data_IF_734929186663
#
_entry.id   IF_734929186663
#
_cell.length_a   1.000
_cell.length_b   1.000
_cell.length_c   1.000
_cell.angle_alpha   90.00
_cell.angle_beta   90.00
_cell.angle_gamma   90.00
#
_symmetry.space_group_name_H-M   'P 1'
#
loop_
_entity.id
_entity.type
_entity.pdbx_description
1 polymer ?
#
# COMPACT_ATOMS: atom_id res chain seq x y z
N UNK A 1 29.31 7.66 -1.77
CA UNK A 1 28.58 8.40 -0.80
C UNK A 1 27.14 7.40 -0.34
N UNK A 2 27.09 7.08 0.49
CA UNK A 2 26.14 5.93 1.31
C UNK A 2 25.05 6.88 1.41
N UNK A 3 24.10 6.05 0.69
CA UNK A 3 22.48 6.50 0.25
C UNK A 3 21.81 6.32 1.49
N UNK A 4 22.18 7.73 2.19
CA UNK A 4 21.63 7.57 3.54
C UNK A 4 20.26 7.07 4.49
N UNK A 5 19.01 6.93 3.06
CA UNK A 5 17.86 6.39 3.27
C UNK A 5 17.82 4.70 2.89
N UNK A 6 18.66 3.91 2.66
CA UNK A 6 18.97 2.84 1.80
C UNK A 6 18.91 2.22 3.55
N UNK A 7 18.39 0.83 3.29
CA UNK A 7 18.49 -0.33 4.79
C UNK A 7 20.00 -0.92 4.46
N UNK A 8 20.44 -1.22 5.38
CA UNK A 8 21.87 -2.45 5.65
C UNK A 8 21.70 -3.64 5.09
N UNK A 9 22.43 -4.40 4.91
CA UNK A 9 22.51 -5.56 4.11
C UNK A 9 21.65 -6.31 5.57
N UNK A 10 21.53 -6.31 6.46
CA UNK A 10 20.87 -7.27 7.59
C UNK A 10 19.63 -6.72 7.50
N UNK A 11 19.62 -5.58 7.79
CA UNK A 11 17.70 -5.28 7.63
C UNK A 11 17.13 -5.44 6.08
N UNK A 12 17.96 -5.21 5.27
CA UNK A 12 17.49 -5.56 3.78
C UNK A 12 16.53 -7.13 4.24
N UNK A 13 17.66 -7.82 4.47
CA UNK A 13 17.70 -9.75 4.50
C UNK A 13 16.56 -9.38 5.58
N UNK A 14 16.25 -9.19 6.42
CA UNK A 14 15.08 -9.40 7.65
C UNK A 14 13.71 -8.92 6.84
N UNK A 15 13.49 -7.86 5.90
CA UNK A 15 12.56 -7.35 5.64
C UNK A 15 12.18 -8.49 4.21
N UNK A 16 13.50 -9.24 3.41
CA UNK A 16 12.97 -9.89 2.43
C UNK A 16 12.60 -11.47 3.21
N UNK A 17 13.03 -11.56 4.37
CA UNK A 17 12.53 -12.91 5.30
C UNK A 17 11.12 -12.71 5.63
N UNK A 18 10.75 -11.34 6.22
CA UNK A 18 9.17 -11.11 6.32
C UNK A 18 8.26 -10.95 5.63
N UNK A 19 8.27 -10.76 4.14
CA UNK A 19 7.71 -11.05 2.92
C UNK A 19 8.02 -12.77 2.15
N UNK A 20 8.95 -13.52 2.51
CA UNK A 20 9.28 -14.91 2.47
C UNK A 20 9.71 -15.11 1.20
N UNK A 21 10.75 -13.90 0.59
CA UNK A 21 11.53 -14.05 0.00
C UNK A 21 13.10 -13.85 0.04
N UNK A 22 14.03 -14.63 -0.87
CA UNK A 22 15.33 -14.44 -1.19
C UNK A 22 15.65 -12.80 -1.40
N UNK A 23 16.81 -12.73 -1.39
CA UNK A 23 17.56 -10.78 -1.75
C UNK A 23 17.78 -11.67 -3.42
N UNK A 24 17.04 -10.55 -4.61
CA UNK A 24 17.22 -11.30 -6.06
C UNK A 24 18.67 -10.84 -6.56
N UNK A 25 19.20 -11.51 -7.64
CA UNK A 25 20.46 -11.46 -8.03
C UNK A 25 20.66 -10.29 -8.94
N UNK A 26 19.71 -9.70 -9.48
CA UNK A 26 19.64 -8.32 -9.96
C UNK A 26 18.19 -7.46 -9.84
N UNK A 27 18.24 -5.95 -10.25
CA UNK A 27 16.76 -5.15 -9.85
C UNK A 27 16.23 -5.21 -11.00
N UNK A 28 15.49 -6.32 -11.55
CA UNK A 28 14.75 -6.64 -13.11
C UNK A 28 13.15 -6.13 -12.00
N UNK A 29 12.78 -5.89 -13.25
CA UNK A 29 11.09 -5.95 -13.55
C UNK A 29 10.08 -6.89 -12.46
N UNK A 30 10.79 -8.06 -13.02
CA UNK A 30 10.24 -9.13 -12.43
C UNK A 30 10.45 -9.47 -11.17
N UNK A 31 11.75 -9.00 -10.38
CA UNK A 31 11.84 -9.44 -8.93
C UNK A 31 11.26 -8.17 -8.67
N UNK A 32 10.81 -6.69 -9.20
CA UNK A 32 9.96 -6.11 -8.49
C UNK A 32 8.65 -6.04 -8.23
N UNK A 33 8.34 -7.01 -9.63
CA UNK A 33 6.88 -7.29 -9.39
C UNK A 33 6.93 -8.63 -8.13
N UNK A 34 7.61 -9.29 -7.95
CA UNK A 34 7.67 -10.29 -7.06
C UNK A 34 7.43 -9.72 -5.59
N UNK A 35 8.32 -8.78 -5.61
CA UNK A 35 8.71 -8.20 -4.21
C UNK A 35 7.06 -6.91 -3.69
N UNK A 36 6.58 -6.24 -4.63
CA UNK A 36 5.41 -5.97 -4.43
C UNK A 36 4.11 -6.71 -4.01
N UNK A 37 3.85 -7.81 -4.91
CA UNK A 37 3.52 -8.79 -4.37
C UNK A 37 3.47 -9.55 -3.17
N UNK A 38 4.86 -9.57 -2.82
CA UNK A 38 5.01 -10.51 -1.93
C UNK A 38 4.75 -9.54 -0.46
N UNK A 39 5.27 -8.23 -0.50
CA UNK A 39 4.76 -7.55 0.42
C UNK A 39 3.05 -7.50 0.58
N UNK A 40 2.76 -6.73 -0.38
CA UNK A 40 1.30 -6.63 0.03
C UNK A 40 0.35 -8.30 0.43
N UNK A 41 1.05 -9.33 0.18
CA UNK A 41 0.54 -10.62 0.61
C UNK A 41 0.88 -11.20 2.22
N UNK A 42 1.95 -10.30 2.68
CA UNK A 42 2.31 -10.20 4.05
C UNK A 42 2.70 -9.30 5.20
N UNK A 43 2.18 -8.11 4.68
CA UNK A 43 2.55 -6.78 5.63
C UNK A 43 0.93 -6.48 5.28
N UNK A 44 0.28 -6.36 6.08
CA UNK A 44 -0.83 -5.60 5.97
C UNK A 44 -0.71 -3.84 5.74
N UNK A 45 -1.71 -3.36 5.31
CA UNK A 45 -2.22 -2.03 5.69
C UNK A 45 -2.94 -1.57 6.72
N UNK A 46 -2.57 -1.08 8.11
CA UNK A 46 -3.69 -0.67 9.27
C UNK A 46 -3.13 0.46 9.59
N UNK A 47 -4.23 0.88 10.29
CA UNK A 47 -4.41 2.63 11.36
C UNK A 47 -4.60 2.21 12.63
N UNK A 48 -4.35 0.97 13.42
CA UNK A 48 -4.80 0.57 14.30
C UNK A 48 -4.37 1.98 15.17
N UNK A 49 -3.13 1.52 15.56
CA UNK A 49 -2.58 2.52 16.67
C UNK A 49 -2.85 4.10 16.47
N UNK A 50 -2.90 4.43 14.82
CA UNK A 50 -3.39 5.84 15.09
C UNK A 50 -4.63 6.12 15.77
N UNK A 51 -5.46 5.20 14.97
CA UNK A 51 -7.00 5.36 15.69
C UNK A 51 -7.36 5.08 17.33
N UNK A 52 -5.92 4.51 18.25
CA UNK A 52 -6.18 4.17 19.47
C UNK A 52 -5.51 5.17 20.36
N UNK A 53 -4.33 5.50 19.59
CA UNK A 53 -3.37 6.89 20.31
C UNK A 53 -3.71 8.38 19.90
N UNK A 54 -4.71 8.48 18.84
CA UNK A 54 -4.37 9.85 18.81
C UNK A 54 -3.69 10.36 18.34
N UNK A 55 -2.31 9.95 17.42
CA UNK A 55 -0.88 10.56 17.63
C UNK A 55 -0.75 9.89 16.09
N UNK A 56 -0.25 10.92 15.36
CA UNK A 56 0.52 10.86 13.46
C UNK A 56 1.46 9.65 13.65
N UNK A 57 1.53 8.47 12.78
CA UNK A 57 2.21 7.56 13.10
C UNK A 57 4.09 8.02 12.98
N UNK A 58 4.91 7.38 13.51
CA UNK A 58 6.11 8.30 13.67
C UNK A 58 7.14 7.47 11.87
N UNK A 59 7.18 8.25 11.14
CA UNK A 59 8.18 8.22 10.02
C UNK A 59 9.52 7.81 9.95
N UNK A 60 9.95 7.65 11.10
CA UNK A 60 11.73 7.62 10.72
C UNK A 60 11.92 6.27 10.58
N UNK A 61 13.20 6.11 9.55
CA UNK A 61 12.81 4.52 8.95
C UNK A 61 13.55 3.79 10.28
N UNK A 62 14.02 3.87 11.04
CA UNK A 62 14.66 2.91 12.54
C UNK A 62 13.26 2.28 13.10
N UNK A 63 12.28 3.10 13.57
CA UNK A 63 10.73 3.29 13.85
C UNK A 63 9.86 2.27 13.20
N UNK A 64 9.73 2.79 11.79
CA UNK A 64 8.97 2.33 11.02
C UNK A 64 9.54 0.83 10.95
N UNK A 65 10.95 0.77 10.71
CA UNK A 65 11.67 -0.88 10.79
C UNK A 65 11.01 -1.83 11.79
N UNK A 66 11.31 -1.18 12.99
CA UNK A 66 10.66 -2.03 14.20
C UNK A 66 9.54 -2.47 14.04
N UNK A 67 8.97 -1.46 13.87
CA UNK A 67 7.52 -1.87 13.68
C UNK A 67 6.69 -2.68 12.68
N UNK A 68 7.33 -2.54 11.66
CA UNK A 68 6.70 -3.67 10.18
C UNK A 68 7.65 -4.98 10.60
N UNK A 69 9.13 -4.88 10.54
CA UNK A 69 9.54 -5.92 10.68
C UNK A 69 9.87 -6.15 11.73
N UNK A 70 10.34 -6.19 12.51
CA UNK A 70 10.55 -6.95 14.16
C UNK A 70 9.78 -6.79 14.88
N UNK A 71 8.20 -6.29 14.54
CA UNK A 71 6.89 -6.39 15.83
C UNK A 71 6.57 -7.17 14.54
N UNK A 72 6.58 -7.60 13.33
CA UNK A 72 5.67 -8.32 12.56
C UNK A 72 4.14 -7.29 12.61
N UNK A 73 3.90 -5.79 12.69
CA UNK A 73 3.11 -5.12 12.64
C UNK A 73 2.49 -4.73 11.10
N UNK A 74 1.19 -4.03 10.62
CA UNK A 74 1.47 -3.10 9.43
C UNK A 74 1.43 -1.93 9.73
N UNK A 75 1.48 -1.32 8.97
CA UNK A 75 1.32 0.09 8.78
C UNK A 75 0.73 0.92 7.56
N UNK A 76 0.18 2.59 7.63
CA UNK A 76 0.08 3.05 6.64
C UNK A 76 0.19 3.55 5.60
N UNK A 77 0.20 4.21 4.30
CA UNK A 77 0.82 4.16 3.32
C UNK A 77 2.13 4.99 3.50
N UNK A 78 2.15 6.00 3.99
CA UNK A 78 3.53 6.86 4.49
C UNK A 78 4.48 5.69 4.89
N UNK A 79 4.26 4.66 6.01
CA UNK A 79 5.50 3.95 6.92
C UNK A 79 5.80 3.02 5.51
N UNK A 80 4.49 2.25 5.03
CA UNK A 80 4.72 0.92 3.94
C UNK A 80 5.71 1.51 2.92
N UNK A 81 5.30 2.24 2.07
CA UNK A 81 6.22 2.98 1.10
C UNK A 81 7.09 3.37 1.35
N UNK A 82 7.42 3.87 2.65
CA UNK A 82 9.04 4.64 2.72
C UNK A 82 9.65 3.44 3.21
N UNK A 83 9.41 2.52 3.69
CA UNK A 83 10.27 1.10 3.98
C UNK A 83 10.85 0.11 2.84
N UNK A 84 9.45 0.44 1.93
CA UNK A 84 9.64 -0.20 0.87
C UNK A 84 10.46 0.56 -0.91
N UNK A 85 10.36 1.50 -0.72
CA UNK A 85 11.49 1.95 -0.80
C UNK A 85 12.93 2.15 -0.78
N UNK A 86 13.28 2.24 0.50
CA UNK A 86 14.02 1.66 1.52
C UNK A 86 14.76 1.05 1.16
N UNK A 87 14.35 -0.44 0.86
CA UNK A 87 14.32 -2.07 0.59
C UNK A 87 14.84 -2.01 -0.75
N UNK A 88 13.85 -1.02 -1.76
CA UNK A 88 14.66 -1.68 -3.12
C UNK A 88 15.79 -0.56 -3.23
N UNK A 89 15.95 0.41 -2.88
CA UNK A 89 17.25 1.14 -2.39
C UNK A 89 18.16 0.46 -2.53
N UNK A 90 18.09 -0.56 -1.40
CA UNK A 90 19.25 -1.36 -0.73
C UNK A 90 19.47 -2.77 -1.74
N UNK A 91 18.77 -2.88 -2.68
CA UNK A 91 18.85 -3.28 -4.27
C UNK A 91 19.02 -3.67 -4.65
N UNK A 92 19.59 -2.26 -4.77
CA UNK A 92 20.15 -1.08 -6.39
C UNK A 92 18.97 -0.85 -7.16
N UNK A 93 18.13 -0.99 -7.18
CA UNK A 93 16.89 -0.03 -8.01
C UNK A 93 17.18 1.54 -7.52
N UNK A 94 16.86 2.44 -8.75
CA UNK A 94 17.14 3.61 -8.92
C UNK A 94 15.36 4.35 -8.43
N UNK A 95 15.35 4.70 -7.46
CA UNK A 95 13.95 5.00 -6.45
C UNK A 95 13.86 6.67 -6.08
N UNK A 96 12.66 6.63 -6.29
CA UNK A 96 12.27 7.92 -5.39
C UNK A 96 10.30 7.96 -4.97
N UNK A 97 10.49 8.60 -3.85
CA UNK A 97 9.43 8.71 -3.85
C UNK A 97 7.94 9.46 -4.10
N UNK A 98 6.99 9.34 -4.41
CA UNK A 98 5.62 9.90 -5.40
C UNK A 98 4.89 10.51 -4.51
N UNK A 99 3.84 11.48 -4.73
CA UNK A 99 2.57 12.44 -3.96
C UNK A 99 1.81 11.93 -5.02
N UNK A 100 0.79 11.13 -4.24
CA UNK A 100 -0.34 10.77 -4.81
C UNK A 100 -1.80 11.23 -4.30
N UNK A 101 -3.38 11.46 -4.48
CA UNK A 101 -4.34 11.09 -4.36
C UNK A 101 -5.03 10.12 -4.18
N UNK A 102 -5.21 9.20 -3.23
CA UNK A 102 -6.14 8.54 -3.07
C UNK A 102 -7.60 8.97 -3.99
N UNK A 103 -7.98 8.08 -5.09
CA UNK A 103 -9.17 8.68 -5.18
C UNK A 103 -10.37 7.75 -5.30
N UNK A 104 -10.05 6.36 -5.60
CA UNK A 104 -11.23 5.65 -4.82
C UNK A 104 -12.16 6.13 -5.75
N UNK A 105 -12.50 6.45 -7.45
CA UNK A 105 -13.52 6.89 -8.27
C UNK A 105 -14.29 8.44 -7.16
N UNK A 106 -13.71 8.94 -6.52
CA UNK A 106 -14.36 10.19 -6.12
C UNK A 106 -14.29 11.38 -6.93
N UNK A 107 -15.55 12.15 -7.11
CA UNK A 107 -15.99 12.65 -8.22
C UNK A 107 -14.92 14.22 -7.80
N UNK A 108 -14.87 14.99 -7.19
CA UNK A 108 -14.03 16.00 -6.34
C UNK A 108 -13.02 15.30 -5.35
N UNK A 109 -11.49 16.22 -5.87
CA UNK A 109 -10.20 15.24 -5.44
C UNK A 109 -9.76 15.66 -4.35
N UNK A 110 -9.54 15.02 -3.75
CA UNK A 110 -8.86 14.90 -2.16
C UNK A 110 -7.81 15.48 -2.34
N UNK A 111 -7.00 16.19 -1.40
CA UNK A 111 -5.30 16.47 -1.09
C UNK A 111 -4.38 15.67 -1.11
N UNK A 112 -3.48 16.08 -1.47
CA UNK A 112 -2.61 14.56 -1.84
C UNK A 112 -2.19 13.95 -0.16
N UNK A 113 -3.03 12.69 -0.30
CA UNK A 113 -3.27 12.27 1.07
C UNK A 113 -2.25 10.82 1.09
N UNK A 114 -1.72 10.40 -0.11
CA UNK A 114 -0.61 9.25 -0.26
C UNK A 114 0.56 9.15 -0.57
N UNK A 115 1.27 8.54 -0.51
CA UNK A 115 2.67 8.16 -0.80
C UNK A 115 2.85 6.85 -1.59
N UNK A 116 3.64 6.72 -2.56
CA UNK A 116 3.71 5.75 -3.28
C UNK A 116 5.19 6.21 -3.67
N UNK A 117 5.81 4.78 -4.35
CA UNK A 117 7.11 4.46 -5.28
C UNK A 117 7.44 4.65 -6.37
N UNK A 118 8.74 5.25 -6.80
CA UNK A 118 8.73 5.76 -8.19
C UNK A 118 10.16 4.88 -8.30
N UNK A 119 9.43 3.48 -9.18
CA UNK A 119 11.42 3.22 -9.74
C UNK A 119 11.61 3.48 -11.24
N UNK A 120 13.04 3.85 -11.42
CA UNK A 120 13.41 3.35 -13.08
C UNK A 120 13.87 2.44 -13.36
N UNK A 121 13.76 1.59 -14.23
CA UNK A 121 14.00 0.59 -15.15
C UNK A 121 14.33 1.19 -16.37
N UNK A 122 15.39 1.00 -16.62
CA UNK A 122 16.83 1.40 -17.36
C UNK A 122 15.77 2.82 -18.30
N UNK A 123 15.24 3.87 -18.04
CA UNK A 123 14.76 5.41 -18.64
C UNK A 123 12.94 5.12 -18.51
N UNK A 124 12.93 3.92 -18.54
CA UNK A 124 11.42 3.95 -17.84
C UNK A 124 10.74 3.64 -16.63
N UNK A 125 9.55 4.65 -16.47
CA UNK A 125 9.29 5.22 -15.11
C UNK A 125 8.27 4.09 -14.58
N UNK A 126 8.35 3.63 -13.43
CA UNK A 126 7.12 2.78 -13.30
C UNK A 126 6.65 2.48 -11.81
N UNK A 127 5.45 2.71 -11.50
CA UNK A 127 4.62 2.92 -10.44
C UNK A 127 4.51 1.55 -9.53
N UNK A 128 5.35 1.86 -8.08
CA UNK A 128 5.53 0.60 -7.36
C UNK A 128 4.35 1.61 -6.22
N UNK A 129 3.64 0.45 -5.33
CA UNK A 129 3.01 0.37 -4.16
C UNK A 129 2.33 -0.40 -3.64
N UNK A 130 2.78 -0.57 -2.33
CA UNK A 130 2.37 -1.56 -1.14
C UNK A 130 1.85 -0.89 0.10
N UNK A 131 1.16 0.22 -0.20
CA UNK A 131 0.87 0.67 0.54
C UNK A 131 -0.67 1.45 0.65
N UNK A 132 -1.44 1.18 -0.41
CA UNK A 132 -2.67 1.80 -0.90
C UNK A 132 -3.54 1.09 0.20
N UNK A 133 -3.40 -0.05 0.63
CA UNK A 133 -4.33 -0.65 1.10
C UNK A 133 -5.38 -1.60 0.05
N UNK A 134 -5.21 -1.41 -1.49
CA UNK A 134 -6.02 -2.25 -2.08
C UNK A 134 -7.00 -0.76 -2.84
N UNK A 135 -7.47 -1.03 -4.11
CA UNK A 135 -7.01 -2.47 -4.92
C UNK A 135 -6.60 -1.40 -5.88
N UNK A 136 -4.93 -1.77 -5.77
CA UNK A 136 -3.76 -1.18 -6.63
C UNK A 136 -2.97 -2.24 -7.18
N UNK A 137 -2.36 -2.15 -8.58
CA UNK A 137 -2.05 -3.36 -8.60
C UNK A 137 -1.13 -4.36 -7.76
N UNK A 138 -1.01 -5.30 -8.33
CA UNK A 138 -0.38 -6.45 -7.17
C UNK A 138 0.94 -6.81 -8.06
N UNK A 139 1.57 -5.70 -9.01
CA UNK A 139 3.00 -5.70 -9.23
C UNK A 139 3.07 -4.11 -9.63
N UNK A 140 4.69 -3.93 -10.07
CA UNK A 140 4.45 -2.47 -11.06
C UNK A 140 3.69 -2.48 -12.01
N UNK A 141 3.45 -1.09 -12.40
CA UNK A 141 2.66 -0.35 -13.68
C UNK A 141 3.40 0.91 -14.15
N UNK A 142 3.78 -0.03 -15.61
CA UNK A 142 4.34 1.52 -16.37
C UNK A 142 3.51 2.48 -16.43
N UNK A 143 4.62 3.16 -16.83
CA UNK A 143 4.28 4.78 -17.00
C UNK A 143 3.97 5.06 -18.64
N UNK A 144 2.39 4.46 -19.52
CA UNK A 144 2.66 4.47 -20.40
C UNK A 144 1.49 4.82 -20.81
N UNK A 145 1.04 5.95 -21.67
CA UNK A 145 -0.14 6.59 -21.61
C UNK A 145 -0.77 5.83 -22.46
N UNK A 146 -2.11 5.18 -21.52
CA UNK A 146 -3.25 4.69 -22.16
C UNK A 146 -3.00 2.93 -22.75
N UNK A 147 -1.76 2.86 -22.24
CA UNK A 147 -1.82 1.07 -22.24
C UNK A 147 -2.24 0.31 -20.91
N UNK A 148 -3.25 -0.93 -21.16
CA UNK A 148 -3.56 -1.61 -20.97
C UNK A 148 -2.84 -2.25 -20.44
N UNK A 149 -2.56 -2.75 -19.11
CA UNK A 149 -1.49 -3.59 -18.60
C UNK A 149 -2.52 -4.93 -17.80
N UNK A 150 -2.84 -6.05 -17.76
CA UNK A 150 -3.17 -7.32 -17.56
C UNK A 150 -1.93 -7.77 -16.14
N UNK A 151 -2.40 -7.15 -14.89
CA UNK A 151 -1.52 -7.66 -13.59
C UNK A 151 -2.48 -8.16 -13.14
N UNK A 152 -1.66 -10.11 -12.64
CA UNK A 152 -2.40 -10.67 -11.92
C UNK A 152 -3.95 -10.96 -12.46
N UNK A 153 -5.19 -10.87 -13.30
CA UNK A 153 -6.05 -11.11 -14.03
C UNK A 153 -7.20 -9.79 -13.65
N UNK A 154 -6.63 -8.92 -13.16
CA UNK A 154 -7.31 -7.12 -13.35
C UNK A 154 -6.35 -6.50 -14.40
N UNK A 155 -7.17 -5.29 -15.24
CA UNK A 155 -6.80 -4.82 -15.91
C UNK A 155 -6.40 -3.14 -15.21
N UNK A 156 -5.44 -2.41 -15.51
CA UNK A 156 -5.60 -1.56 -15.54
C UNK A 156 -4.75 -0.59 -16.23
N UNK A 157 -5.10 0.73 -16.31
CA UNK A 157 -3.57 1.88 -17.45
C UNK A 157 -3.52 2.92 -16.90
N UNK A 158 -2.32 3.11 -17.13
CA UNK A 158 -1.35 5.04 -16.53
C UNK A 158 -2.14 5.58 -17.69
N UNK A 159 -3.05 6.79 -17.24
CA UNK A 159 -3.23 7.73 -18.15
C UNK A 159 -2.70 9.03 -17.67
N UNK A 160 -1.96 9.74 -18.84
CA UNK A 160 -1.55 10.98 -18.67
C UNK A 160 -2.72 12.18 -18.13
N UNK A 161 -2.48 12.68 -17.43
CA UNK A 161 -3.17 14.03 -17.30
C UNK A 161 -3.18 15.29 -17.27
N UNK A 162 -1.73 15.33 -17.36
CA UNK A 162 -0.83 16.87 -17.70
C UNK A 162 0.55 16.82 -17.76
N UNK A 163 1.82 17.25 -17.86
CA UNK A 163 2.99 17.26 -17.77
C UNK A 163 3.52 16.08 -16.48
N UNK A 164 2.89 16.78 -15.62
CA UNK A 164 3.67 16.02 -14.22
C UNK A 164 2.73 15.25 -13.60
N UNK A 165 1.12 15.03 -13.93
CA UNK A 165 -0.02 14.52 -13.45
C UNK A 165 -0.07 13.03 -14.13
N UNK A 166 -0.67 11.89 -13.60
CA UNK A 166 -0.81 10.66 -14.15
C UNK A 166 -2.15 9.96 -13.53
N UNK A 167 -2.88 9.61 -13.98
CA UNK A 167 -4.51 8.57 -12.97
C UNK A 167 -3.67 7.03 -13.84
N UNK A 168 -4.05 6.50 -12.34
CA UNK A 168 -3.86 4.95 -12.10
C UNK A 168 -5.55 4.44 -12.53
N UNK A 169 -5.76 4.22 -13.49
CA UNK A 169 -7.58 3.64 -14.06
C UNK A 169 -7.46 1.91 -13.82
N UNK A 170 -8.49 1.57 -13.19
CA UNK A 170 -8.31 0.33 -12.65
C UNK A 170 -9.64 -0.25 -13.51
N UNK A 171 -9.73 -1.35 -14.84
CA UNK A 171 -11.04 -1.62 -14.82
C UNK A 171 -11.49 -2.98 -14.35
N UNK A 172 -12.63 -2.84 -13.59
CA UNK A 172 -13.14 -4.08 -12.42
C UNK A 172 -13.67 -5.09 -13.57
N UNK A 173 -12.99 -6.42 -13.52
CA UNK A 173 -13.67 -7.56 -13.76
C UNK A 173 -15.06 -7.98 -13.44
N UNK A 174 -15.47 -7.66 -11.96
CA UNK A 174 -16.51 -8.00 -11.41
C UNK A 174 -17.58 -7.27 -11.56
N UNK A 175 -18.90 -8.33 -12.24
CA UNK A 175 -19.79 -7.81 -11.70
C UNK A 175 -20.65 -6.58 -11.04
N UNK A 176 -20.21 -6.57 -9.40
CA UNK A 176 -19.89 -5.89 -8.29
C UNK A 176 -18.71 -5.36 -8.29
N UNK A 177 -18.53 -4.58 -7.71
CA UNK A 177 -17.52 -3.40 -7.20
C UNK A 177 -17.00 -3.90 -5.71
N UNK A 178 -15.86 -3.69 -5.26
CA UNK A 178 -15.83 -3.43 -3.71
C UNK A 178 -16.71 -3.56 -2.66
N UNK A 179 -17.56 -2.09 -2.64
CA UNK A 179 -18.68 -1.75 -2.25
C UNK A 179 -20.19 -2.60 -2.29
N UNK A 180 -19.96 -3.60 -3.27
CA UNK A 180 -21.15 -4.53 -3.77
C UNK A 180 -22.17 -4.08 -5.38
N UNK A 181 -21.88 -3.01 -5.52
CA UNK A 181 -22.64 -2.03 -6.42
C UNK A 181 -22.70 -2.93 -7.83
N UNK A 182 -23.83 -3.48 -8.15
CA UNK A 182 -23.99 -4.16 -9.85
C UNK A 182 -23.74 -3.08 -10.92
N UNK A 183 -22.80 -3.40 -11.53
CA UNK A 183 -22.84 -2.65 -13.04
C UNK A 183 -21.96 -3.12 -14.29
N UNK A 184 -21.86 -2.36 -15.60
CA UNK A 184 -21.07 -3.79 -16.12
C UNK A 184 -19.71 -2.98 -16.01
N UNK A 185 -18.41 -3.85 -16.39
CA UNK A 185 -16.92 -3.11 -15.90
C UNK A 185 -16.67 -1.92 -15.95
N UNK A 186 -16.31 -1.43 -14.87
CA UNK A 186 -16.23 -0.12 -14.96
C UNK A 186 -14.85 0.39 -14.62
N UNK A 187 -14.18 1.40 -15.21
CA UNK A 187 -12.59 1.92 -15.52
C UNK A 187 -12.96 3.35 -14.04
N UNK A 188 -12.71 2.54 -13.00
CA UNK A 188 -12.52 3.74 -12.04
C UNK A 188 -10.85 4.11 -11.93
N UNK A 189 -10.71 5.81 -11.46
CA UNK A 189 -9.49 5.87 -11.00
C UNK A 189 -8.96 5.52 -9.73
N UNK A 190 -8.16 5.36 -9.56
CA UNK A 190 -8.07 4.64 -7.94
C UNK A 190 -6.97 5.68 -7.38
N UNK A 191 -6.24 5.99 -8.31
CA UNK A 191 -4.98 6.92 -7.83
C UNK A 191 -4.46 7.88 -8.77
N UNK A 192 -4.14 9.22 -8.32
CA UNK A 192 -3.76 10.35 -9.67
C UNK A 192 -2.12 10.73 -8.87
N UNK A 193 -1.08 10.01 -9.12
CA UNK A 193 -0.17 10.53 -8.95
C UNK A 193 0.96 11.83 -9.52
N UNK A 194 1.98 12.25 -9.11
CA UNK A 194 2.89 13.50 -9.05
C UNK A 194 4.30 12.87 -9.54
N UNK A 195 4.54 13.53 -10.62
CA UNK A 195 5.90 13.49 -11.03
C UNK A 195 7.15 14.06 -11.07
N UNK A 196 6.70 14.68 -9.74
CA UNK A 196 7.62 16.01 -9.09
C UNK A 196 8.25 15.50 -8.17
N UNK A 197 9.82 16.06 -8.12
CA UNK A 197 10.84 15.61 -6.84
C UNK A 197 10.31 15.90 -5.69
N UNK A 198 10.27 14.90 -4.62
CA UNK A 198 9.84 15.52 -3.38
C UNK A 198 10.98 15.16 -2.19
N UNK A 199 10.34 15.01 -1.10
CA UNK A 199 11.80 14.72 0.12
C UNK A 199 10.70 14.29 1.11
N UNK A 200 11.48 13.41 2.17
CA UNK A 200 10.36 12.86 3.29
C UNK A 200 9.86 13.79 3.65
N UNK A 201 10.67 15.12 3.72
CA UNK A 201 10.00 15.74 4.52
C UNK A 201 8.58 16.43 4.30
N UNK A 202 8.39 16.35 2.68
CA UNK A 202 7.03 16.61 2.48
C UNK A 202 5.79 15.87 2.71
N UNK A 203 6.33 14.89 2.93
CA UNK A 203 5.70 13.07 3.57
C UNK A 203 5.29 13.55 5.18
N UNK A 204 6.49 13.95 5.54
CA UNK A 204 5.87 14.46 7.03
C UNK A 204 4.86 15.34 7.26
N UNK A 205 4.59 16.57 6.07
CA UNK A 205 3.71 17.24 6.79
C UNK A 205 2.35 16.55 6.06
N UNK A 206 2.44 15.77 5.03
CA UNK A 206 0.98 14.99 4.98
C UNK A 206 0.45 14.23 5.49
N UNK A 207 1.14 13.45 6.31
CA UNK A 207 0.95 12.46 7.62
C UNK A 207 0.33 12.99 9.04
N UNK A 208 0.94 14.67 8.86
CA UNK A 208 0.15 15.39 10.16
C UNK A 208 -1.58 15.63 9.55
N UNK A 209 -1.31 15.89 8.79
CA UNK A 209 -2.32 15.92 8.09
C UNK A 209 -3.90 15.25 8.10
N UNK A 210 -2.96 13.59 7.26
CA UNK A 210 -3.69 12.93 7.23
C UNK A 210 -3.90 12.11 8.89
N UNK A 211 -3.64 12.66 9.49
CA UNK A 211 -3.71 11.95 11.15
C UNK A 211 -4.49 12.74 12.02
N UNK A 212 -5.45 13.90 11.87
CA UNK A 212 -5.82 14.57 12.13
C UNK A 212 -7.80 14.43 12.37
N UNK A 213 -8.24 14.79 13.97
CA UNK A 213 -9.33 14.39 14.12
C UNK A 213 -10.56 14.83 13.24
N UNK A 214 -11.44 14.20 12.12
CA UNK A 214 -12.18 13.82 10.78
C UNK A 214 -11.97 13.85 9.91
N UNK A 215 -10.03 13.11 10.25
CA UNK A 215 -9.74 11.85 9.00
C UNK A 215 -9.76 10.60 9.07
N UNK A 216 -10.19 10.04 7.70
CA UNK A 216 -10.86 8.63 7.90
C UNK A 216 -9.83 7.97 8.69
N UNK A 217 -8.29 8.01 8.22
CA UNK A 217 -7.46 6.90 9.29
C UNK A 217 -7.28 7.45 10.46
N UNK A 218 -7.59 8.65 10.73
CA UNK A 218 -8.11 8.73 12.04
C UNK A 218 -9.36 8.09 13.24
N UNK A 219 -10.73 8.44 12.21
CA UNK A 219 -11.87 8.36 12.77
C UNK A 219 -11.94 6.24 12.65
N UNK A 220 -11.52 5.66 12.19
CA UNK A 220 -12.02 4.42 11.57
C UNK A 220 -10.31 3.31 12.20
N UNK A 221 -10.68 2.25 12.88
CA UNK A 221 -9.75 1.38 12.53
C UNK A 221 -9.69 0.15 11.41
N UNK A 222 -8.97 0.75 10.15
CA UNK A 222 -8.93 -0.33 9.20
C UNK A 222 -7.29 -1.01 8.89
N UNK A 223 -7.82 -2.16 8.57
CA UNK A 223 -6.20 -3.04 7.87
C UNK A 223 -7.10 -3.52 6.79
N UNK A 224 -5.99 -3.91 5.81
CA UNK A 224 -6.10 -4.50 4.78
C UNK A 224 -5.16 -5.79 4.59
N UNK A 225 -5.45 -6.97 4.24
CA UNK A 225 -4.32 -7.64 3.30
C UNK A 225 -4.68 -8.40 2.48
N UNK A 226 -3.61 -8.33 1.15
CA UNK A 226 -3.88 -9.04 -0.07
C UNK A 226 -3.73 -10.46 0.42
N UNK A 227 -4.69 -11.54 0.06
CA UNK A 227 -4.01 -13.17 -0.24
C UNK A 227 -3.76 -13.79 -1.71
N UNK A 228 -3.76 -14.57 -1.81
CA UNK A 228 -3.51 -15.58 -3.05
C UNK A 228 -5.09 -15.48 -3.83
N UNK A 229 -6.49 -15.41 -3.23
CA UNK A 229 -7.14 -15.61 -3.72
C UNK A 229 -8.19 -14.78 -3.31
N UNK A 230 -7.94 -13.62 -2.48
CA UNK A 230 -8.63 -12.75 -2.65
C UNK A 230 -7.90 -11.80 -1.85
N UNK A 231 -8.42 -11.29 -0.53
CA UNK A 231 -8.24 -10.02 0.80
C UNK A 231 -8.97 -10.42 2.25
N UNK A 232 -8.18 -10.35 3.02
CA UNK A 232 -8.76 -9.62 4.37
C UNK A 232 -8.89 -7.99 4.92
N UNK A 233 -9.90 -7.76 4.97
CA UNK A 233 -10.00 -6.75 5.09
C UNK A 233 -11.12 -6.40 6.40
N UNK A 234 -10.49 -5.39 7.29
CA UNK A 234 -11.10 -4.90 8.75
C UNK A 234 -11.87 -3.41 8.29
N UNK A 235 -12.92 -3.34 8.55
CA UNK A 235 -13.26 -1.75 9.00
C UNK A 235 -14.30 -1.59 10.08
N UNK A 236 -14.08 -0.80 10.84
CA UNK A 236 -14.06 -0.79 12.58
C UNK A 236 -14.73 -2.46 13.05
N UNK A 237 -15.29 -2.60 13.45
CA UNK A 237 -16.22 -3.51 14.06
C UNK A 237 -16.40 -5.26 13.25
N UNK A 238 -16.18 -4.35 11.69
CA UNK A 238 -16.31 -5.76 10.48
C UNK A 238 -15.14 -6.50 10.13
N UNK A 239 -15.49 -7.49 10.45
CA UNK A 239 -14.19 -8.83 9.23
C UNK A 239 -14.81 -8.99 8.08
N UNK A 240 -14.06 -8.65 7.05
CA UNK A 240 -14.31 -8.82 5.69
C UNK A 240 -13.41 -9.70 4.83
N UNK A 241 -13.78 -11.05 4.61
CA UNK A 241 -12.73 -11.87 4.39
C UNK A 241 -13.63 -12.32 3.17
N UNK A 242 -13.11 -12.18 2.13
CA UNK A 242 -12.93 -12.16 0.31
C UNK A 242 -12.07 -13.42 0.01
N UNK A 243 -12.35 -14.54 -0.37
CA UNK A 243 -11.43 -15.55 -0.70
C UNK A 243 -12.19 -16.59 -2.21
N UNK A 244 -11.29 -16.83 -2.92
CA UNK A 244 -11.89 -17.28 -4.50
C UNK A 244 -12.97 -17.16 -4.84
N UNK A 245 -13.96 -15.76 -4.37
CA UNK A 245 -14.75 -15.02 -5.31
C UNK A 245 -15.99 -15.30 -4.00
N UNK A 246 -15.80 -15.66 -2.88
CA UNK A 246 -16.78 -15.87 -2.10
C UNK A 246 -16.35 -14.34 -1.39
N UNK A 247 -17.14 -14.02 -0.63
CA UNK A 247 -17.46 -12.47 0.36
C UNK A 247 -18.06 -13.07 1.74
N UNK A 248 -17.34 -12.81 2.94
CA UNK A 248 -18.13 -12.97 4.03
C UNK A 248 -17.93 -11.77 4.99
N UNK A 249 -18.33 -11.14 5.54
CA UNK A 249 -18.94 -10.08 6.44
C UNK A 249 -19.40 -11.08 8.15
N UNK A 250 -18.61 -10.19 8.91
CA UNK A 250 -18.71 -11.13 10.72
C UNK A 250 -18.34 -9.63 11.38
N UNK A 251 -19.27 -9.24 12.38
CA UNK A 251 -19.10 -8.69 13.09
C UNK A 251 -18.04 -8.96 13.97
N UNK A 252 -17.70 -8.08 14.66
CA UNK A 252 -16.65 -8.29 16.26
C UNK A 252 -16.98 -7.62 17.08
N UNK A 253 -17.83 -8.21 18.29
CA UNK A 253 -18.27 -7.96 19.45
C UNK A 253 -17.89 -7.06 20.26
N UNK A 254 -16.68 -7.64 20.59
CA UNK A 254 -15.78 -6.77 21.11
C UNK A 254 -14.19 -6.67 20.97
N UNK A 255 -13.65 -5.87 21.87
CA UNK A 255 -11.77 -6.18 21.27
C UNK A 255 -11.07 -7.14 21.35
N UNK A 256 -11.70 -8.69 22.43
CA UNK A 256 -10.82 -9.71 21.91
C UNK A 256 -10.94 -10.01 21.27
N UNK A 257 -12.33 -9.95 20.30
CA UNK A 257 -13.03 -10.68 19.06
C UNK A 257 -12.07 -9.77 18.05
N UNK A 258 -12.10 -8.76 17.99
CA UNK A 258 -11.14 -7.64 17.66
C UNK A 258 -9.90 -8.33 17.41
N UNK A 259 -8.90 -8.57 18.46
CA UNK A 259 -7.84 -8.60 18.57
C UNK A 259 -7.37 -10.06 17.67
N UNK A 260 -7.97 -11.16 18.34
CA UNK A 260 -8.35 -12.60 17.51
C UNK A 260 -8.27 -12.74 16.19
N UNK A 261 -8.54 -11.58 15.72
CA UNK A 261 -9.52 -11.63 14.02
C UNK A 261 -8.17 -10.83 13.89
N UNK A 262 -7.41 -9.76 14.29
CA UNK A 262 -6.23 -9.45 13.85
C UNK A 262 -4.92 -10.54 13.75
N UNK A 263 -4.75 -11.11 15.08
CA UNK A 263 -3.95 -12.13 14.97
C UNK A 263 -4.14 -13.48 14.13
N UNK A 264 -5.34 -13.82 13.75
CA UNK A 264 -5.52 -14.94 12.96
C UNK A 264 -5.65 -14.33 11.10
N UNK A 265 -5.79 -13.14 11.26
CA UNK A 265 -6.06 -13.11 9.51
C UNK A 265 -4.96 -12.16 9.00
N UNK A 266 -4.09 -11.22 9.86
CA UNK A 266 -3.35 -10.31 9.77
C UNK A 266 -2.01 -10.03 10.46
N UNK A 267 -1.84 -11.21 10.94
CA UNK A 267 -0.23 -11.67 11.69
C UNK A 267 0.14 -10.97 13.03
N UNK A 268 -1.09 -10.01 13.14
CA UNK A 268 -0.29 -9.45 14.58
C UNK A 268 -1.40 -8.98 15.42
N UNK A 269 -1.44 -8.40 16.66
CA UNK A 269 -2.15 -8.65 18.36
C UNK A 269 -1.94 -7.20 17.90
N UNK A 270 -3.17 -6.49 18.06
CA UNK A 270 -2.80 -4.96 18.13
C UNK A 270 -2.38 -4.91 19.78
N UNK A 271 -1.95 -3.31 20.03
CA UNK A 271 -1.55 -2.97 21.27
C UNK A 271 -2.72 -2.76 22.42
N UNK A 272 -2.76 -3.01 23.66
CA UNK A 272 -4.00 -3.36 24.66
C UNK A 272 -5.24 -3.79 24.40
N UNK A 273 -4.83 -5.16 23.51
CA UNK A 273 -6.06 -6.03 23.10
C UNK A 273 -5.56 -7.25 23.89
#
# INVERSE_FOLDING_TARGET
MGNEFALSARDACAYLERIGLGRPEQPTREALDDLVYAHQCSIPFETIDMYRCAEPPDLALDRVFDKLITQHRGGYCFELNALFEALLASLGYEVRPCLCRAVCGAKVKDPINHRAVLVNLDGEEVLADVGFGGPLPSASLSLVDGQEQIIRGESFTARRIDDYWWAVDRVTGAKKDLYGIEGPSRTQTELELCLAAVTDKDFAALNLACSQPGMEFYEHRIANLRTKTGYYGIWDDTLTVRERGEKVRTALADEAAFADACERYFGFRPHGA
#
